data_IF_130814372374
#
_entry.id   IF_130814372374
#
_cell.length_a   1.000
_cell.length_b   1.000
_cell.length_c   1.000
_cell.angle_alpha   90.00
_cell.angle_beta   90.00
_cell.angle_gamma   90.00
#
_symmetry.space_group_name_H-M   'P 1'
#
loop_
_entity.id
_entity.type
_entity.pdbx_description
1 polymer ?
#
# COMPACT_ATOMS: atom_id res chain seq x y z
N UNK A 1 -12.60 -12.26 9.04
CA UNK A 1 -11.58 -12.86 9.54
C UNK A 1 -10.75 -11.49 9.76
N UNK A 2 -10.25 -11.70 11.24
CA UNK A 2 -9.87 -10.88 12.35
C UNK A 2 -7.91 -11.22 11.59
N UNK A 3 -7.67 -9.95 11.34
CA UNK A 3 -5.59 -10.81 10.54
C UNK A 3 -4.79 -10.23 12.01
N UNK A 4 -5.48 -9.62 13.07
CA UNK A 4 -4.62 -9.36 14.42
C UNK A 4 -3.73 -10.74 14.27
N UNK A 5 -2.99 -10.43 14.74
CA UNK A 5 -1.75 -11.59 15.43
C UNK A 5 -1.21 -12.03 14.43
N UNK A 6 -2.16 -12.11 12.91
CA UNK A 6 -0.94 -12.74 11.71
C UNK A 6 0.44 -12.44 11.01
N UNK A 7 1.67 -13.44 11.01
CA UNK A 7 3.07 -12.69 10.67
C UNK A 7 2.61 -12.40 9.32
N UNK A 8 3.12 -10.91 9.74
CA UNK A 8 2.74 -10.17 8.47
C UNK A 8 4.59 -10.09 7.24
N UNK A 9 4.57 -10.86 5.85
CA UNK A 9 5.92 -10.43 5.24
C UNK A 9 5.58 -9.24 4.41
N UNK A 10 6.42 -9.36 3.47
CA UNK A 10 6.51 -8.23 2.39
C UNK A 10 7.53 -8.82 1.48
N UNK A 11 7.25 -8.66 0.29
CA UNK A 11 8.28 -9.02 -1.25
C UNK A 11 9.14 -8.30 -1.13
N UNK A 12 10.38 -8.56 -2.09
CA UNK A 12 11.62 -8.02 -2.24
C UNK A 12 10.69 -7.01 -3.17
N UNK A 13 10.12 -7.05 -4.35
CA UNK A 13 9.69 -6.28 -5.10
C UNK A 13 8.63 -4.82 -4.37
N UNK A 14 7.70 -5.48 -3.62
CA UNK A 14 6.72 -4.63 -2.40
C UNK A 14 7.86 -3.25 -1.91
N UNK A 15 8.87 -3.99 -1.85
CA UNK A 15 9.54 -3.12 -0.11
C UNK A 15 10.47 -2.29 -1.14
N UNK A 16 11.43 -2.38 -2.82
CA UNK A 16 11.54 -1.77 -4.00
C UNK A 16 10.49 -0.64 -4.24
N UNK A 17 9.44 -1.18 -4.75
CA UNK A 17 8.37 0.04 -4.77
C UNK A 17 7.88 0.91 -3.94
N UNK A 18 8.18 0.96 -2.39
CA UNK A 18 8.28 1.81 -1.48
C UNK A 18 9.19 2.30 -1.24
N UNK A 19 10.23 2.14 -1.63
CA UNK A 19 11.71 2.74 -1.48
C UNK A 19 11.37 3.51 -2.82
N UNK A 20 11.49 3.40 -3.79
CA UNK A 20 11.24 4.49 -5.21
C UNK A 20 10.04 5.41 -4.64
N UNK A 21 8.72 5.22 -4.36
CA UNK A 21 7.40 5.99 -4.38
C UNK A 21 7.13 6.77 -2.91
N UNK A 22 7.52 6.35 -1.58
CA UNK A 22 7.43 6.85 -0.61
C UNK A 22 9.03 7.25 0.14
N UNK A 23 9.80 6.30 0.25
CA UNK A 23 10.86 6.57 1.01
C UNK A 23 12.15 5.44 1.60
N UNK A 24 13.23 5.67 1.55
CA UNK A 24 13.87 4.33 2.50
C UNK A 24 13.19 4.02 3.81
N UNK A 25 12.76 2.92 4.10
CA UNK A 25 12.45 2.07 5.16
C UNK A 25 13.27 0.55 4.83
N UNK A 26 13.74 0.07 6.14
CA UNK A 26 14.17 -1.37 6.52
C UNK A 26 12.07 -2.19 6.24
N UNK A 27 12.63 -3.51 5.84
CA UNK A 27 12.25 -4.68 5.81
C UNK A 27 11.09 -4.72 7.90
N UNK A 28 11.95 -4.31 8.42
CA UNK A 28 11.57 -4.35 9.67
C UNK A 28 10.59 -3.22 10.16
N UNK A 29 11.14 -2.11 9.66
CA UNK A 29 10.39 -0.83 10.01
C UNK A 29 9.12 -0.61 9.58
N UNK A 30 8.36 -1.61 7.81
CA UNK A 30 7.57 -1.70 7.84
C UNK A 30 6.40 -2.98 7.80
N UNK A 31 7.25 -3.90 8.30
CA UNK A 31 6.68 -5.16 9.00
C UNK A 31 5.66 -4.33 10.44
N UNK A 32 6.60 -3.50 11.54
CA UNK A 32 5.89 -3.77 12.46
C UNK A 32 4.83 -2.66 12.43
N UNK A 33 5.52 -1.18 11.37
CA UNK A 33 3.90 -0.15 11.25
C UNK A 33 3.10 -1.33 10.46
N UNK A 34 3.18 -2.24 9.91
CA UNK A 34 2.26 -2.77 9.00
C UNK A 34 1.37 -4.06 10.58
N UNK A 35 2.25 -4.13 11.47
CA UNK A 35 1.65 -5.28 12.53
C UNK A 35 0.60 -4.53 13.22
N UNK A 36 1.16 -2.89 13.70
CA UNK A 36 0.11 -2.19 14.13
C UNK A 36 -1.20 -1.59 13.20
N UNK A 37 -1.02 -1.49 12.51
CA UNK A 37 -2.06 -1.42 11.49
C UNK A 37 -3.32 -2.31 11.50
N UNK A 38 -2.52 -3.56 10.76
CA UNK A 38 -3.51 -4.91 11.15
C UNK A 38 -4.01 -5.29 12.67
N UNK A 39 -3.55 -4.62 14.07
CA UNK A 39 -4.07 -4.84 15.03
C UNK A 39 -4.91 -3.79 15.11
N UNK A 40 -4.67 -2.44 14.76
CA UNK A 40 -6.25 -1.78 14.99
C UNK A 40 -7.28 -1.71 13.89
N UNK A 41 -7.13 -3.14 13.07
CA UNK A 41 -8.05 -3.39 11.92
C UNK A 41 -8.90 -2.44 10.94
N UNK A 42 -7.36 -1.21 10.23
CA UNK A 42 -7.73 -0.01 9.70
C UNK A 42 -7.18 -0.73 8.36
N UNK A 43 -7.78 -1.60 7.68
CA UNK A 43 -7.59 -2.35 6.75
C UNK A 43 -8.82 -2.76 5.71
N UNK A 44 -9.22 -2.70 4.39
CA UNK A 44 -10.14 -2.74 3.42
C UNK A 44 -10.37 -4.33 2.83
N UNK A 45 -10.94 -5.14 3.34
CA UNK A 45 -11.29 -6.55 3.12
C UNK A 45 -11.54 -6.65 1.73
N UNK A 46 -12.29 -5.70 0.60
CA UNK A 46 -13.28 -5.88 -0.42
C UNK A 46 -11.70 -5.67 -1.49
N UNK A 47 -11.06 -5.21 -0.92
CA UNK A 47 -9.61 -5.26 -1.92
C UNK A 47 -8.73 -5.91 -1.68
N UNK A 48 -8.03 -6.47 -0.67
CA UNK A 48 -6.69 -6.61 0.05
C UNK A 48 -6.07 -5.94 0.02
N UNK A 49 -6.63 -4.83 0.99
CA UNK A 49 -5.42 -3.46 0.87
C UNK A 49 -5.60 -2.85 2.44
N UNK A 50 -4.20 -2.39 2.61
CA UNK A 50 -4.00 -1.72 3.96
C UNK A 50 -2.83 -0.54 3.79
N UNK A 51 -3.29 0.68 4.88
CA UNK A 51 -2.43 1.83 4.21
C UNK A 51 -1.13 1.70 5.89
N UNK A 52 -0.03 2.27 5.17
CA UNK A 52 0.98 1.46 6.09
C UNK A 52 2.12 2.99 5.70
N UNK A 53 2.46 3.54 6.34
CA UNK A 53 2.44 5.30 5.94
C UNK A 53 2.23 5.74 5.34
N UNK A 54 1.09 6.05 5.32
CA UNK A 54 0.24 6.59 4.35
C UNK A 54 -0.01 6.58 2.92
N UNK A 55 0.71 5.37 2.38
CA UNK A 55 0.87 4.55 1.19
C UNK A 55 0.03 3.53 1.47
N UNK A 56 -0.99 3.52 -0.10
CA UNK A 56 -1.71 1.87 0.11
C UNK A 56 -0.80 1.08 -0.89
N UNK A 57 -1.03 -0.25 -0.21
CA UNK A 57 -0.37 -1.60 -0.29
C UNK A 57 -1.80 -2.86 -0.39
N UNK A 58 -1.50 -3.15 -1.53
CA UNK A 58 -2.06 -4.49 -1.96
C UNK A 58 -1.39 -5.58 -1.09
N UNK A 59 -2.41 -6.70 -0.47
CA UNK A 59 -2.04 -7.99 0.31
C UNK A 59 -2.55 -9.13 -0.25
N UNK A 60 -2.03 -10.31 0.45
CA UNK A 60 -2.93 -11.41 0.11
C UNK A 60 -2.48 -12.40 1.37
N UNK A 61 -3.43 -13.34 1.54
CA UNK A 61 -3.54 -14.31 2.61
C UNK A 61 -2.57 -15.86 2.01
N UNK A 62 -1.03 -15.87 2.84
CA UNK A 62 -1.22 -17.40 2.23
C UNK A 62 -0.18 -17.80 3.59
N UNK A 63 -0.62 -19.27 3.18
CA UNK A 63 -0.36 -20.38 4.75
C UNK A 63 -0.11 -19.30 6.28
N UNK A 64 -1.96 -18.43 6.33
CA UNK A 64 -1.65 -18.25 7.28
C UNK A 64 -0.82 -16.67 7.89
N UNK A 65 -0.41 -16.13 6.66
CA UNK A 65 0.52 -15.25 7.15
C UNK A 65 -0.25 -13.88 6.02
N UNK A 66 0.20 -12.69 6.42
CA UNK A 66 -0.17 -11.68 5.65
C UNK A 66 0.57 -11.42 4.79
N UNK A 67 0.86 -11.26 3.09
CA UNK A 67 2.22 -11.09 2.55
C UNK A 67 1.75 -9.95 1.84
N UNK A 68 2.32 -8.78 1.63
CA UNK A 68 2.47 -7.41 1.10
C UNK A 68 3.27 -7.55 -0.28
N UNK A 69 2.38 -7.52 -1.44
CA UNK A 69 2.51 -7.91 -2.52
C UNK A 69 3.16 -6.72 -3.91
N UNK A 70 2.59 -5.10 -3.15
CA UNK A 70 2.56 -4.21 -4.38
C UNK A 70 2.85 -2.82 -3.13
N UNK A 71 3.37 -1.97 -3.35
CA UNK A 71 3.12 -0.64 -2.42
C UNK A 71 2.87 0.32 -4.00
N UNK A 72 1.57 1.09 -4.01
CA UNK A 72 1.16 2.07 -4.61
C UNK A 72 1.79 3.38 -4.98
N UNK A 73 2.33 3.78 -3.40
CA UNK A 73 3.04 5.13 -2.65
C UNK A 73 2.03 5.69 -1.96
N UNK A 74 2.02 6.59 -1.79
CA UNK A 74 1.31 7.62 -1.53
C UNK A 74 0.29 8.43 -2.14
N UNK A 75 -1.06 8.77 -1.90
CA UNK A 75 -2.07 8.92 -3.03
C UNK A 75 -3.02 9.71 -1.89
N UNK A 76 -3.64 10.76 -2.37
CA UNK A 76 -4.61 11.69 -1.93
C UNK A 76 -6.08 11.01 -2.36
N UNK A 77 -5.58 10.04 -3.25
CA UNK A 77 -7.01 9.02 -3.76
C UNK A 77 -7.45 8.04 -3.32
N UNK A 78 -8.29 7.23 -3.22
CA UNK A 78 -8.73 6.17 -2.91
C UNK A 78 -8.36 5.28 -4.20
N UNK A 79 -7.39 4.36 -3.55
CA UNK A 79 -6.19 3.49 -4.77
C UNK A 79 -7.07 2.05 -4.91
N UNK A 80 -8.09 1.64 -3.67
CA UNK A 80 -9.06 0.39 -3.81
C UNK A 80 -10.34 0.88 -4.62
N UNK A 81 -10.58 1.73 -4.37
CA UNK A 81 -12.24 2.64 -5.32
C UNK A 81 -11.62 2.86 -6.56
N UNK A 82 -10.33 3.11 -6.74
CA UNK A 82 -10.17 3.24 -8.15
C UNK A 82 -9.51 1.84 -9.15
N UNK A 83 -9.31 1.20 -8.13
CA UNK A 83 -9.20 0.21 -9.32
C UNK A 83 -10.11 -1.08 -9.35
N UNK A 84 -10.92 -0.87 -8.17
CA UNK A 84 -12.46 -1.43 -8.19
C UNK A 84 -12.97 -0.53 -9.56
N UNK A 85 -13.37 0.46 -9.79
CA UNK A 85 -13.93 0.83 -11.10
C UNK A 85 -13.17 0.98 -12.49
N UNK A 86 -12.28 0.92 -12.46
CA UNK A 86 -11.19 0.85 -13.67
C UNK A 86 -11.74 -0.78 -14.29
N UNK A 87 -11.67 -1.62 -13.22
CA UNK A 87 -12.08 -3.39 -13.52
C UNK A 87 -13.28 -3.05 -14.12
N UNK A 88 -14.41 -2.42 -13.31
CA UNK A 88 -15.87 -2.73 -13.82
C UNK A 88 -16.05 -2.08 -15.46
N UNK A 89 -14.93 -1.19 -15.35
CA UNK A 89 -15.09 -0.57 -16.43
C UNK A 89 -13.86 -0.35 -17.81
N UNK A 90 -13.12 -1.56 -17.70
CA UNK A 90 -12.45 -1.99 -18.81
C UNK A 90 -11.46 -0.80 -18.72
N UNK A 91 -10.93 -0.44 -17.37
CA UNK A 91 -9.94 0.86 -18.08
C UNK A 91 -8.71 0.65 -17.18
N UNK A 92 -7.94 1.62 -17.94
CA UNK A 92 -6.54 1.37 -16.75
C UNK A 92 -6.07 3.12 -16.26
N UNK A 93 -5.64 2.40 -15.07
CA UNK A 93 -5.08 3.54 -14.06
C UNK A 93 -3.10 3.36 -14.41
N UNK A 94 -3.16 4.54 -14.66
CA UNK A 94 -0.85 4.70 -14.92
C UNK A 94 -1.17 5.24 -13.40
N UNK A 95 -0.24 4.55 -12.52
CA UNK A 95 -0.52 5.57 -11.38
C UNK A 95 1.30 6.08 -11.17
N UNK A 96 2.09 6.21 -12.32
CA UNK A 96 3.44 6.98 -12.75
C UNK A 96 2.97 8.05 -13.80
N UNK A 97 2.62 8.96 -12.26
CA UNK A 97 2.58 10.55 -12.32
C UNK A 97 2.22 11.24 -11.13
N UNK A 98 2.51 11.37 -10.17
CA UNK A 98 2.89 11.91 -8.90
C UNK A 98 3.94 12.53 -9.10
N UNK A 99 4.87 13.64 -9.62
CA UNK A 99 5.56 14.25 -9.13
C UNK A 99 5.03 15.54 -8.23
N UNK A 100 5.51 15.36 -7.03
CA UNK A 100 5.43 16.91 -6.48
C UNK A 100 6.06 17.61 -7.11
N UNK A 101 5.53 18.33 -7.48
CA UNK A 101 5.99 19.63 -8.05
C UNK A 101 6.20 20.45 -7.28
N UNK A 102 7.77 20.41 -6.17
CA UNK A 102 8.40 21.57 -5.16
C UNK A 102 9.04 22.83 -6.59
N UNK A 103 7.85 23.35 -6.44
CA UNK A 103 8.25 24.65 -7.64
C UNK A 103 6.86 25.72 -7.61
N UNK A 104 6.01 26.29 -6.63
CA UNK A 104 5.65 27.23 -6.49
C UNK A 104 6.17 27.99 -5.68
N UNK A 105 7.06 28.73 -5.98
CA UNK A 105 7.54 29.93 -5.49
C UNK A 105 6.70 31.41 -6.21
N UNK A 106 5.61 31.70 -5.37
CA UNK A 106 5.26 33.00 -5.42
C UNK A 106 5.99 34.03 -5.60
N UNK A 107 6.51 34.32 -6.48
CA UNK A 107 7.01 35.87 -6.48
C UNK A 107 6.67 36.37 -7.48
#
# INVERSE_FOLDING_TARGET
MILNGLRLELTIHAHEQFTERVGPATFEEIRDAGREQLAVGDYRRDGDFIKIYDAWWIFTIREGKVVLITCYGNSHFDVPRALAWARKHDDRITLDNFQINEGQQII
#
